data_IF_573000499160
#
_entry.id   IF_573000499160
#
_cell.length_a   1.000
_cell.length_b   1.000
_cell.length_c   1.000
_cell.angle_alpha   90.00
_cell.angle_beta   90.00
_cell.angle_gamma   90.00
#
_symmetry.space_group_name_H-M   'P 1'
#
loop_
_entity.id
_entity.type
_entity.pdbx_description
1 polymer ?
#
# COMPACT_ATOMS: atom_id res chain seq x y z
N UNK A 1 -1.31 54.01 13.41
CA UNK A 1 0.42 53.91 13.58
C UNK A 1 0.49 52.64 12.19
N UNK A 2 0.32 52.89 10.91
CA UNK A 2 -0.37 51.94 10.18
C UNK A 2 0.24 52.18 8.49
N UNK A 3 1.53 53.20 8.40
CA UNK A 3 1.71 53.18 7.76
C UNK A 3 3.15 53.06 6.89
N UNK A 4 4.22 52.19 7.69
CA UNK A 4 5.24 51.94 8.01
C UNK A 4 5.67 51.08 7.01
N UNK A 5 5.00 49.62 7.09
CA UNK A 5 5.47 48.05 6.65
C UNK A 5 4.99 47.87 5.38
N UNK A 6 4.93 48.72 4.59
CA UNK A 6 4.15 48.66 3.34
C UNK A 6 5.54 49.34 2.47
N UNK A 7 6.37 49.30 2.70
CA UNK A 7 7.53 50.28 1.80
C UNK A 7 8.77 49.34 2.26
N UNK A 8 9.12 47.86 2.53
CA UNK A 8 10.54 47.02 2.49
C UNK A 8 10.10 46.43 1.67
N UNK A 9 10.33 46.09 0.25
CA UNK A 9 11.15 45.08 -0.75
C UNK A 9 9.93 43.55 -0.50
N UNK A 10 8.86 43.43 -0.21
CA UNK A 10 8.45 42.09 -0.70
C UNK A 10 7.49 42.19 -1.99
N UNK A 11 7.36 43.11 -2.46
CA UNK A 11 6.92 43.24 -4.19
C UNK A 11 7.86 42.71 -5.08
N UNK A 12 8.76 43.13 -5.38
CA UNK A 12 9.87 42.79 -6.26
C UNK A 12 10.58 40.89 -5.83
N UNK A 13 10.16 40.49 -4.80
CA UNK A 13 10.91 38.76 -4.76
C UNK A 13 9.51 38.37 -5.06
N UNK A 14 8.32 38.75 -4.74
CA UNK A 14 7.32 37.69 -5.55
C UNK A 14 6.86 37.62 -6.83
N UNK A 15 7.95 38.03 -7.74
CA UNK A 15 7.82 38.36 -9.02
C UNK A 15 8.94 37.45 -9.77
N UNK A 16 9.83 37.00 -9.08
CA UNK A 16 10.50 35.67 -9.65
C UNK A 16 10.11 34.74 -9.20
N UNK A 17 10.02 34.40 -8.18
CA UNK A 17 9.30 32.85 -7.44
C UNK A 17 7.95 32.95 -8.47
N UNK A 18 7.65 32.35 -9.71
CA UNK A 18 6.13 32.26 -10.12
C UNK A 18 4.83 32.19 -9.34
N UNK A 19 4.61 32.69 -8.72
CA UNK A 19 3.57 31.87 -8.02
C UNK A 19 2.11 32.90 -8.51
N UNK A 20 2.29 34.13 -8.92
CA UNK A 20 0.96 34.74 -9.63
C UNK A 20 0.57 34.18 -10.90
N UNK A 21 1.16 32.47 -11.34
CA UNK A 21 0.54 32.37 -12.34
C UNK A 21 -0.66 31.03 -12.50
N UNK A 22 -0.47 30.96 -10.83
CA UNK A 22 -1.50 30.11 -10.19
C UNK A 22 -2.65 30.38 -10.12
N UNK A 23 -3.00 32.11 -9.75
CA UNK A 23 -3.45 33.08 -8.70
C UNK A 23 -4.88 33.55 -9.47
N UNK A 24 -4.12 33.61 -10.90
CA UNK A 24 -5.15 34.44 -11.57
C UNK A 24 -6.03 33.58 -12.75
N UNK A 25 -5.91 31.99 -12.76
CA UNK A 25 -6.96 31.15 -13.51
C UNK A 25 -8.36 30.76 -12.62
N UNK A 26 -8.30 30.67 -10.81
CA UNK A 26 -9.22 30.61 -10.24
C UNK A 26 -9.45 31.39 -9.80
N UNK A 27 -9.32 32.53 -9.41
CA UNK A 27 -10.46 33.91 -9.02
C UNK A 27 -10.64 34.19 -7.66
N UNK A 28 -10.10 32.61 -7.08
CA UNK A 28 -10.40 32.60 -5.99
C UNK A 28 -9.05 32.97 -4.85
N UNK A 29 -8.68 34.47 -4.13
CA UNK A 29 -8.26 34.60 -3.31
C UNK A 29 -8.78 33.89 -2.11
N UNK A 30 -9.02 33.11 -1.68
CA UNK A 30 -9.48 32.37 -0.51
C UNK A 30 -8.25 32.64 0.56
N UNK A 31 -8.76 33.80 1.07
CA UNK A 31 -8.56 34.17 2.17
C UNK A 31 -8.43 33.15 3.41
N UNK A 32 -7.47 32.11 3.72
CA UNK A 32 -7.40 30.97 4.45
C UNK A 32 -8.36 31.27 5.57
N UNK A 33 -7.91 32.63 6.33
CA UNK A 33 -8.18 33.09 7.71
C UNK A 33 -9.81 33.69 7.72
N UNK A 34 -9.96 34.26 6.58
CA UNK A 34 -11.46 34.52 5.65
C UNK A 34 -12.10 33.62 5.92
N UNK A 35 -11.78 32.03 5.32
CA UNK A 35 -12.66 31.02 5.13
C UNK A 35 -13.44 30.56 6.59
N UNK A 36 -11.74 30.20 7.52
CA UNK A 36 -11.60 29.63 8.77
C UNK A 36 -12.69 30.35 9.59
N UNK A 37 -12.69 32.13 9.68
CA UNK A 37 -13.58 32.83 10.56
C UNK A 37 -15.11 32.81 10.03
N UNK A 38 -15.44 32.23 8.97
CA UNK A 38 -16.57 31.75 8.02
C UNK A 38 -17.28 30.39 9.02
N UNK A 39 -16.73 29.55 8.92
CA UNK A 39 -16.89 28.21 9.13
C UNK A 39 -16.79 28.14 10.62
N UNK A 40 -15.81 28.74 11.61
CA UNK A 40 -16.10 28.88 13.14
C UNK A 40 -17.06 29.69 13.73
N UNK A 41 -17.12 31.38 13.09
CA UNK A 41 -18.73 31.73 12.96
C UNK A 41 -19.91 30.70 12.85
N UNK A 42 -20.35 30.30 11.87
CA UNK A 42 -21.32 29.00 11.81
C UNK A 42 -21.29 27.48 12.77
N UNK A 43 -19.95 27.26 13.17
CA UNK A 43 -20.15 26.38 14.18
C UNK A 43 -20.31 26.73 15.70
N UNK A 44 -19.97 28.02 15.90
CA UNK A 44 -20.59 28.64 16.87
C UNK A 44 -22.13 28.57 17.07
N UNK A 45 -22.45 29.23 16.04
CA UNK A 45 -23.96 29.10 15.60
C UNK A 45 -24.62 28.17 16.26
N UNK A 46 -24.24 27.26 15.68
CA UNK A 46 -24.69 25.70 15.17
C UNK A 46 -24.95 25.05 16.71
N UNK A 47 -23.63 24.57 17.41
CA UNK A 47 -24.00 24.74 18.77
C UNK A 47 -24.78 25.41 19.98
N UNK A 48 -25.01 26.80 19.59
CA UNK A 48 -25.79 27.29 20.20
C UNK A 48 -27.20 27.52 19.94
N UNK A 49 -27.26 26.47 18.64
CA UNK A 49 -28.39 26.50 18.17
C UNK A 49 -29.62 24.94 18.91
N UNK A 50 -28.64 23.92 19.20
CA UNK A 50 -28.61 22.68 19.96
C UNK A 50 -29.67 23.12 21.04
N UNK A 51 -29.20 24.03 22.06
CA UNK A 51 -29.77 23.89 23.44
C UNK A 51 -31.10 24.84 23.01
N UNK A 52 -31.11 25.81 22.25
CA UNK A 52 -32.21 26.72 21.66
C UNK A 52 -33.43 25.38 21.39
N UNK A 53 -32.89 24.50 20.35
CA UNK A 53 -34.02 23.57 19.83
C UNK A 53 -34.65 22.79 21.00
N UNK A 54 -33.61 22.32 22.04
CA UNK A 54 -34.14 21.50 23.21
C UNK A 54 -35.20 22.79 23.90
N UNK A 55 -34.63 23.66 24.56
CA UNK A 55 -35.78 24.77 25.00
C UNK A 55 -37.08 25.08 24.22
N UNK A 56 -37.03 24.51 23.02
CA UNK A 56 -38.24 24.56 22.16
C UNK A 56 -39.26 23.47 22.26
N UNK A 57 -38.94 22.61 23.15
CA UNK A 57 -39.29 21.28 22.44
C UNK A 57 -38.81 19.92 21.37
N UNK A 58 -38.09 20.55 21.06
CA UNK A 58 -37.85 19.48 19.19
C UNK A 58 -36.29 18.56 19.78
N UNK A 59 -36.84 17.89 20.29
CA UNK A 59 -35.24 16.82 20.44
C UNK A 59 -35.00 16.46 18.85
N UNK A 60 -36.21 16.39 18.22
CA UNK A 60 -35.74 15.69 16.68
C UNK A 60 -34.55 16.43 16.22
N UNK A 61 -34.76 17.51 16.30
CA UNK A 61 -33.90 18.81 15.54
C UNK A 61 -32.59 19.28 16.24
N UNK A 62 -32.38 19.18 17.84
CA UNK A 62 -31.69 18.92 18.27
C UNK A 62 -30.51 17.65 18.00
N UNK A 63 -30.83 16.39 18.26
CA UNK A 63 -30.41 15.26 17.24
C UNK A 63 -30.22 15.17 16.27
N UNK A 64 -30.11 16.08 15.29
CA UNK A 64 -29.59 16.21 13.58
C UNK A 64 -28.90 17.31 14.12
N UNK A 65 -28.78 18.07 14.41
CA UNK A 65 -27.70 19.41 14.69
C UNK A 65 -26.47 18.77 15.65
N UNK A 66 -26.81 17.75 16.44
CA UNK A 66 -25.68 16.92 17.27
C UNK A 66 -25.20 16.14 16.21
N UNK A 67 -25.70 15.37 15.33
CA UNK A 67 -24.91 14.89 14.40
C UNK A 67 -24.29 15.30 13.40
N UNK A 68 -24.64 16.77 13.32
CA UNK A 68 -23.87 17.77 12.39
C UNK A 68 -22.79 18.29 12.94
N UNK A 69 -22.92 18.46 13.95
CA UNK A 69 -21.62 19.04 14.87
C UNK A 69 -20.79 17.50 14.91
N UNK A 70 -21.04 16.48 15.33
CA UNK A 70 -20.05 15.64 15.18
C UNK A 70 -19.25 15.19 14.18
N UNK A 71 -19.62 15.46 12.97
CA UNK A 71 -19.41 15.33 11.68
C UNK A 71 -18.18 16.38 10.89
N UNK A 72 -18.00 17.49 11.85
CA UNK A 72 -16.85 18.32 11.33
C UNK A 72 -15.76 18.15 11.83
N UNK A 73 -15.29 17.02 13.35
CA UNK A 73 -13.88 16.30 13.01
C UNK A 73 -13.81 15.69 11.92
N UNK A 74 -14.40 15.07 11.38
CA UNK A 74 -14.58 13.85 10.40
C UNK A 74 -14.32 13.94 9.17
N UNK A 75 -14.89 15.60 8.74
CA UNK A 75 -14.70 16.51 7.55
C UNK A 75 -13.08 17.05 7.51
N UNK A 76 -13.02 17.08 8.93
CA UNK A 76 -11.82 17.73 8.98
C UNK A 76 -10.16 16.88 8.84
N UNK A 77 -10.27 15.69 9.57
CA UNK A 77 -9.45 14.21 9.51
C UNK A 77 -9.48 13.95 7.24
N UNK A 78 -10.72 14.53 6.90
CA UNK A 78 -10.71 13.52 5.62
C UNK A 78 -9.96 15.10 4.89
N UNK A 79 -9.69 16.19 5.17
CA UNK A 79 -9.22 16.91 4.38
C UNK A 79 -7.82 17.03 4.56
N UNK A 80 -7.72 16.49 5.95
CA UNK A 80 -5.91 16.56 6.22
C UNK A 80 -5.62 14.83 5.25
N UNK A 81 -6.38 13.86 5.39
CA UNK A 81 -5.73 12.55 4.65
C UNK A 81 -5.76 13.15 3.43
N UNK A 82 -6.62 13.75 2.67
CA UNK A 82 -6.36 14.23 1.38
C UNK A 82 -4.96 14.65 0.77
N UNK A 83 -4.96 15.85 2.00
CA UNK A 83 -3.83 17.26 1.61
C UNK A 83 -2.47 15.91 1.99
N UNK A 84 -2.62 15.02 3.00
CA UNK A 84 -1.07 14.28 3.24
C UNK A 84 -0.92 13.11 2.18
N UNK A 85 -2.43 12.53 1.56
CA UNK A 85 -2.16 11.41 0.28
C UNK A 85 -2.08 12.22 -0.93
N UNK A 86 -1.83 13.18 -1.03
CA UNK A 86 -1.40 14.14 -2.41
C UNK A 86 0.09 14.19 -2.11
N UNK A 87 0.47 14.88 -1.26
CA UNK A 87 1.84 14.98 -0.38
C UNK A 87 2.73 13.23 -0.89
N UNK A 88 2.45 12.41 -0.03
CA UNK A 88 3.00 11.26 -0.36
C UNK A 88 2.69 10.71 -1.44
N UNK A 89 1.86 10.85 -2.19
CA UNK A 89 1.84 10.43 -3.85
C UNK A 89 2.59 11.07 -4.57
N UNK A 90 3.28 12.12 -4.77
CA UNK A 90 3.86 12.97 -5.09
C UNK A 90 5.64 12.77 -4.80
N UNK A 91 5.97 12.38 -3.27
CA UNK A 91 6.80 11.95 -3.12
C UNK A 91 7.53 10.46 -3.37
N UNK A 92 6.31 9.49 -3.59
CA UNK A 92 6.31 8.29 -3.77
C UNK A 92 6.61 8.30 -5.41
N UNK A 93 5.74 8.78 -6.17
CA UNK A 93 5.90 8.74 -7.71
C UNK A 93 7.17 9.84 -8.20
N UNK A 94 7.67 10.54 -7.74
CA UNK A 94 9.58 10.87 -7.87
C UNK A 94 10.39 9.56 -7.41
N UNK A 95 10.15 9.16 -6.40
CA UNK A 95 11.32 7.82 -5.80
C UNK A 95 11.14 6.81 -6.72
N UNK A 96 9.57 6.32 -7.41
CA UNK A 96 9.56 5.49 -8.41
C UNK A 96 9.93 6.05 -9.93
N UNK A 97 9.75 7.03 -10.49
CA UNK A 97 10.45 7.42 -11.21
C UNK A 97 12.16 7.68 -11.32
N UNK A 98 12.78 7.62 -10.42
CA UNK A 98 14.19 7.36 -9.71
C UNK A 98 15.00 6.73 -10.33
N UNK A 99 13.67 5.32 -9.68
CA UNK A 99 14.68 3.86 -9.75
C UNK A 99 13.78 3.16 -11.22
N UNK A 100 13.16 3.65 -11.50
CA UNK A 100 12.43 3.28 -12.92
C UNK A 100 13.94 3.79 -14.15
N UNK A 101 13.75 5.13 -13.67
CA UNK A 101 14.85 5.63 -14.76
C UNK A 101 16.30 5.32 -14.80
N UNK A 102 17.07 4.57 -13.20
CA UNK A 102 18.04 4.14 -12.73
C UNK A 102 18.00 2.81 -13.67
N UNK A 103 17.00 1.91 -13.53
CA UNK A 103 16.70 0.56 -13.73
C UNK A 103 17.00 0.48 -15.48
N UNK A 104 16.61 1.89 -16.48
CA UNK A 104 16.47 1.73 -17.46
C UNK A 104 15.54 0.85 -18.15
N UNK A 105 14.35 0.75 -17.36
CA UNK A 105 13.34 -0.39 -17.82
C UNK A 105 12.25 0.45 -18.07
N UNK A 106 11.41 0.32 -19.07
CA UNK A 106 9.67 0.70 -19.85
C UNK A 106 10.23 2.61 -19.51
N UNK A 107 8.69 3.03 -19.50
CA UNK A 107 8.81 4.54 -19.13
C UNK A 107 8.77 4.76 -17.96
N UNK A 108 9.52 5.54 -16.97
CA UNK A 108 9.66 6.13 -15.88
C UNK A 108 8.30 7.19 -15.52
N UNK A 109 7.67 7.27 -16.44
CA UNK A 109 6.64 8.34 -16.30
C UNK A 109 5.32 7.64 -16.04
N UNK A 110 5.15 6.48 -16.76
CA UNK A 110 3.76 5.70 -16.34
C UNK A 110 4.18 5.22 -15.26
N UNK A 111 5.04 4.29 -14.89
CA UNK A 111 5.20 3.67 -13.55
C UNK A 111 4.87 4.83 -12.45
N UNK A 112 5.25 5.88 -12.15
CA UNK A 112 5.40 7.34 -11.44
C UNK A 112 3.70 7.47 -11.46
N UNK A 113 3.01 7.67 -12.61
CA UNK A 113 1.95 7.97 -12.79
C UNK A 113 0.96 6.82 -12.10
N UNK A 114 1.12 5.67 -12.34
CA UNK A 114 -0.07 4.58 -11.70
C UNK A 114 0.36 4.71 -10.21
N UNK A 115 1.62 5.22 -9.75
CA UNK A 115 1.74 4.98 -8.35
C UNK A 115 0.83 6.33 -7.97
N UNK A 116 1.24 7.17 -8.05
CA UNK A 116 0.51 8.53 -7.89
C UNK A 116 -1.10 8.23 -7.27
N UNK A 117 -1.44 7.42 -8.98
CA UNK A 117 -2.63 7.60 -9.29
C UNK A 117 -3.44 6.43 -8.32
N UNK A 118 -2.73 5.75 -7.74
CA UNK A 118 -3.02 4.55 -6.55
C UNK A 118 -3.26 5.52 -5.38
N UNK A 119 -1.78 6.02 -4.68
CA UNK A 119 -1.90 6.62 -3.66
C UNK A 119 -2.88 7.59 -3.54
N UNK A 120 -3.31 8.70 -4.24
CA UNK A 120 -4.32 9.49 -4.33
C UNK A 120 -6.03 9.00 -4.41
N UNK A 121 -6.13 7.65 -5.38
CA UNK A 121 -6.82 7.11 -5.29
C UNK A 121 -7.65 6.46 -3.66
N UNK A 122 -6.38 5.42 -3.19
CA UNK A 122 -6.45 5.11 -1.73
C UNK A 122 -7.01 6.15 -0.81
N UNK A 123 -6.10 7.50 -1.23
CA UNK A 123 -6.40 8.52 0.27
C UNK A 123 -7.76 9.17 0.01
N UNK A 124 -8.25 9.19 -1.55
CA UNK A 124 -9.68 9.26 -1.66
C UNK A 124 -10.64 8.11 -0.98
N UNK A 125 -10.27 7.01 -1.06
CA UNK A 125 -11.23 5.79 0.08
C UNK A 125 -11.23 6.24 1.25
N UNK A 126 -9.70 6.64 1.93
CA UNK A 126 -9.75 6.62 3.17
C UNK A 126 -10.75 7.67 3.88
N UNK A 127 -10.43 9.40 2.78
CA UNK A 127 -11.21 9.94 3.57
C UNK A 127 -12.91 10.10 3.22
N UNK A 128 -13.34 9.42 1.67
CA UNK A 128 -14.81 8.77 1.75
C UNK A 128 -15.00 8.29 3.12
N UNK A 129 -14.50 7.43 3.92
CA UNK A 129 -14.57 6.56 4.89
C UNK A 129 -14.71 7.65 6.01
N UNK A 130 -14.10 8.35 6.18
CA UNK A 130 -14.41 9.33 7.08
C UNK A 130 -15.63 10.41 7.27
N UNK A 131 -15.74 10.39 5.92
CA UNK A 131 -17.06 11.25 5.44
C UNK A 131 -18.72 10.49 5.47
N UNK A 132 -18.23 9.05 6.28
CA UNK A 132 -19.29 8.58 6.92
C UNK A 132 -20.26 8.11 5.52
N UNK A 133 -20.01 7.85 4.46
CA UNK A 133 -20.47 7.77 3.19
C UNK A 133 -21.10 6.13 3.31
N UNK A 134 -21.44 5.45 3.94
CA UNK A 134 -21.97 4.30 4.15
C UNK A 134 -20.65 3.35 4.31
N UNK A 135 -20.20 3.67 5.61
CA UNK A 135 -18.50 2.63 5.48
C UNK A 135 -18.52 1.72 5.36
N UNK A 136 -19.72 0.50 5.39
CA UNK A 136 -20.32 -0.62 5.06
C UNK A 136 -20.19 -0.45 3.82
N UNK A 137 -20.22 -0.33 2.87
CA UNK A 137 -20.44 -0.57 1.48
C UNK A 137 -19.08 -0.22 0.51
N UNK A 138 -18.40 1.36 1.09
CA UNK A 138 -17.14 1.26 1.08
C UNK A 138 -15.65 0.26 0.97
N UNK A 139 -16.08 -0.66 2.97
CA UNK A 139 -15.24 -1.59 2.71
C UNK A 139 -15.76 -3.16 1.99
N UNK A 140 -17.04 -3.47 1.91
CA UNK A 140 -17.53 -4.09 1.11
C UNK A 140 -17.09 -4.10 -0.14
N UNK A 141 -17.05 -3.27 -0.97
CA UNK A 141 -17.06 -2.96 -2.12
C UNK A 141 -15.16 -2.70 -2.58
N UNK A 142 -14.28 -2.19 -1.71
CA UNK A 142 -12.85 -2.28 -1.31
C UNK A 142 -12.32 -4.05 -1.35
N UNK A 143 -12.69 -4.35 -0.44
CA UNK A 143 -12.85 -5.89 -0.14
C UNK A 143 -12.82 -6.82 -1.44
N UNK A 144 -14.19 -6.35 -2.39
CA UNK A 144 -13.89 -7.12 -3.31
C UNK A 144 -13.11 -6.96 -4.33
N UNK A 145 -13.25 -5.62 -4.59
CA UNK A 145 -11.87 -5.08 -5.43
C UNK A 145 -10.48 -5.88 -5.31
N UNK A 146 -9.82 -5.45 -3.77
CA UNK A 146 -8.67 -6.41 -3.52
C UNK A 146 -8.99 -7.65 -3.39
N UNK A 147 -9.70 -8.52 -3.49
CA UNK A 147 -10.13 -10.00 -3.78
C UNK A 147 -9.43 -10.24 -4.69
N UNK A 148 -10.50 -9.56 -6.00
CA UNK A 148 -10.48 -9.54 -7.13
C UNK A 148 -8.67 -9.72 -7.88
N UNK A 149 -8.29 -8.47 -7.24
CA UNK A 149 -7.00 -8.32 -8.17
C UNK A 149 -5.91 -9.54 -7.01
N UNK A 150 -6.15 -9.94 -5.75
CA UNK A 150 -5.47 -10.73 -5.20
C UNK A 150 -5.53 -11.92 -6.00
N UNK A 151 -6.91 -12.20 -6.72
CA UNK A 151 -6.61 -13.61 -6.83
C UNK A 151 -5.86 -13.69 -8.70
N UNK A 152 -6.31 -12.79 -9.73
CA UNK A 152 -5.75 -12.30 -10.54
C UNK A 152 -4.13 -12.50 -10.28
N UNK A 153 -4.18 -11.53 -9.15
CA UNK A 153 -2.40 -11.78 -9.41
C UNK A 153 -1.91 -13.32 -9.04
N UNK A 154 -2.68 -14.34 -7.76
CA UNK A 154 -2.20 -15.34 -7.61
C UNK A 154 -2.33 -16.30 -8.32
N UNK A 155 -3.31 -16.03 -9.33
CA UNK A 155 -3.87 -17.01 -10.56
C UNK A 155 -2.70 -16.58 -11.81
N UNK A 156 -2.02 -15.46 -12.06
CA UNK A 156 -1.37 -14.90 -13.00
C UNK A 156 0.31 -15.24 -12.45
N UNK A 157 0.59 -15.69 -11.16
CA UNK A 157 2.06 -16.08 -10.61
C UNK A 157 1.63 -17.99 -10.53
N UNK A 158 0.63 -18.37 -10.31
CA UNK A 158 0.40 -19.32 -9.87
C UNK A 158 0.81 -20.30 -11.51
N UNK A 159 -0.17 -19.80 -12.40
CA UNK A 159 0.27 -20.44 -13.54
C UNK A 159 1.24 -20.38 -14.49
N UNK A 160 1.97 -19.00 -14.42
CA UNK A 160 3.25 -18.51 -14.57
C UNK A 160 4.21 -18.91 -14.17
N UNK A 161 4.76 -19.55 -13.12
CA UNK A 161 5.28 -20.25 -12.26
C UNK A 161 5.47 -21.89 -12.10
N UNK A 162 4.18 -22.01 -13.22
CA UNK A 162 4.12 -23.95 -13.42
C UNK A 162 5.20 -24.13 -14.09
N UNK A 163 5.88 -24.17 -15.09
CA UNK A 163 7.01 -24.37 -15.67
C UNK A 163 8.28 -24.07 -14.86
N UNK A 164 8.53 -23.41 -13.69
CA UNK A 164 9.63 -23.44 -12.74
C UNK A 164 9.65 -23.72 -11.62
N UNK A 165 7.82 -24.37 -11.24
CA UNK A 165 7.78 -25.13 -10.83
C UNK A 165 8.22 -26.80 -11.24
N UNK A 166 7.94 -26.92 -11.79
CA UNK A 166 8.27 -28.15 -12.64
C UNK A 166 10.11 -28.73 -12.62
N UNK A 167 10.61 -27.50 -13.09
CA UNK A 167 11.79 -27.78 -13.19
C UNK A 167 12.79 -28.04 -11.71
N UNK A 168 12.27 -27.53 -10.39
CA UNK A 168 12.51 -27.81 -9.36
C UNK A 168 12.28 -29.03 -8.87
N UNK A 169 10.92 -29.61 -9.01
CA UNK A 169 10.83 -30.66 -9.03
C UNK A 169 11.37 -31.65 -9.76
N UNK A 170 11.86 -31.63 -10.95
CA UNK A 170 12.44 -32.59 -11.57
C UNK A 170 13.70 -32.55 -11.15
N UNK A 171 15.15 -31.71 -10.49
CA UNK A 171 16.03 -31.42 -10.02
C UNK A 171 15.61 -32.11 -8.95
N UNK A 172 14.91 -32.16 -7.81
CA UNK A 172 14.83 -32.84 -6.59
C UNK A 172 14.98 -34.24 -7.20
N UNK A 173 13.62 -34.90 -7.93
CA UNK A 173 13.89 -36.11 -8.18
C UNK A 173 14.91 -36.96 -8.79
N UNK A 174 15.83 -36.18 -9.61
CA UNK A 174 17.38 -36.83 -10.27
C UNK A 174 18.57 -36.72 -8.87
N UNK A 175 18.26 -35.84 -7.65
CA UNK A 175 18.99 -35.95 -6.37
C UNK A 175 19.01 -37.09 -5.84
N UNK A 176 17.63 -37.46 -5.43
CA UNK A 176 16.92 -38.00 -5.00
C UNK A 176 17.21 -39.86 -5.75
N UNK A 177 16.89 -39.97 -6.90
CA UNK A 177 16.70 -40.86 -7.55
C UNK A 177 18.82 -41.23 -7.63
N UNK A 178 19.89 -40.26 -8.05
CA UNK A 178 21.20 -40.28 -8.14
C UNK A 178 21.39 -41.11 -6.16
N UNK A 179 20.79 -40.73 -5.23
CA UNK A 179 21.09 -41.02 -3.56
C UNK A 179 20.79 -42.37 -3.42
N UNK A 180 19.67 -42.92 -3.64
CA UNK A 180 18.95 -44.58 -3.99
C UNK A 180 20.05 -45.02 -4.98
N UNK A 181 20.16 -44.77 -6.34
CA UNK A 181 21.00 -45.54 -6.91
C UNK A 181 23.02 -45.59 -6.14
N UNK A 182 23.24 -44.99 -5.61
CA UNK A 182 24.56 -44.83 -4.89
C UNK A 182 24.12 -45.52 -3.45
N UNK A 183 23.02 -45.86 -2.86
CA UNK A 183 22.54 -47.35 -1.66
C UNK A 183 22.53 -47.96 -2.43
N UNK A 184 21.64 -48.55 -3.47
CA UNK A 184 22.11 -49.71 -3.90
C UNK A 184 23.24 -49.73 -4.67
N UNK A 185 24.25 -49.48 -5.11
CA UNK A 185 25.65 -49.68 -5.72
C UNK A 185 25.97 -49.71 -4.88
N UNK A 186 26.13 -49.26 -3.63
CA UNK A 186 26.94 -49.67 -2.27
C UNK A 186 26.70 -50.84 -1.31
N UNK A 187 25.23 -50.99 -1.51
CA UNK A 187 24.69 -52.11 -0.85
C UNK A 187 25.15 -53.36 -1.40
N UNK A 188 25.19 -53.53 -2.84
CA UNK A 188 25.81 -54.59 -3.97
C UNK A 188 27.08 -55.39 -3.51
N UNK A 189 28.05 -54.06 -3.45
CA UNK A 189 29.86 -53.96 -3.34
C UNK A 189 29.77 -55.04 -1.96
N UNK A 190 29.07 -54.34 -0.89
CA UNK A 190 29.19 -54.59 0.40
C UNK A 190 29.18 -55.96 0.65
N UNK A 191 27.84 -56.68 0.08
CA UNK A 191 27.03 -58.11 0.07
C UNK A 191 28.38 -58.75 -0.59
N UNK A 192 28.66 -58.33 -1.36
CA UNK A 192 29.77 -58.98 -3.17
C UNK A 192 31.07 -59.14 -2.00
N UNK A 193 31.01 -58.24 -0.94
CA UNK A 193 32.33 -58.50 -0.28
C UNK A 193 32.35 -59.40 1.06
N UNK A 194 31.46 -59.04 1.80
CA UNK A 194 30.73 -60.10 2.61
C UNK A 194 30.70 -61.05 2.22
N UNK A 195 30.28 -61.80 0.95
CA UNK A 195 30.23 -62.94 0.61
C UNK A 195 32.01 -63.53 0.03
N UNK A 196 32.70 -62.92 -0.12
CA UNK A 196 34.01 -63.21 -0.92
C UNK A 196 34.82 -63.49 0.60
N UNK A 197 34.44 -62.28 1.99
CA UNK A 197 35.25 -62.84 2.51
C UNK A 197 34.93 -64.06 3.84
N UNK A 198 33.31 -64.47 3.64
CA UNK A 198 33.00 -65.97 3.53
C UNK A 198 33.49 -67.01 2.81
N UNK A 199 34.20 -67.06 1.74
CA UNK A 199 34.76 -67.95 0.70
C UNK A 199 36.15 -68.10 0.97
N UNK A 200 36.80 -66.88 1.31
CA UNK A 200 38.34 -67.14 1.72
C UNK A 200 38.59 -67.39 2.95
N UNK A 201 37.71 -67.80 4.23
CA UNK A 201 37.55 -67.71 5.54
C UNK A 201 37.61 -69.62 5.67
N UNK A 202 36.61 -70.14 4.71
CA UNK A 202 36.48 -71.30 4.83
C UNK A 202 37.39 -71.56 3.45
N UNK A 203 38.36 -71.22 3.06
CA UNK A 203 39.37 -71.95 2.61
C UNK A 203 40.68 -71.99 3.22
N UNK A 204 40.66 -71.21 4.06
CA UNK A 204 41.95 -71.37 5.04
C UNK A 204 41.34 -72.10 6.30
N UNK A 205 40.17 -72.17 6.41
CA UNK A 205 39.62 -73.43 7.63
C UNK A 205 39.56 -74.82 6.71
N UNK A 206 39.52 -75.09 5.88
CA UNK A 206 39.93 -76.37 4.96
C UNK A 206 41.54 -76.53 4.98
N UNK A 207 42.43 -75.89 5.19
CA UNK A 207 43.63 -76.03 4.65
C UNK A 207 44.23 -75.87 6.29
N UNK A 208 44.00 -75.80 7.23
CA UNK A 208 44.34 -76.21 8.91
C UNK A 208 43.95 -77.94 9.35
N UNK A 209 43.66 -78.59 8.49
CA UNK A 209 42.87 -79.54 9.03
C UNK A 209 43.48 -81.12 7.91
N UNK A 210 44.75 -80.34 7.16
CA UNK A 210 45.18 -81.60 5.98
C UNK A 210 46.51 -81.66 6.84
#
# INVERSE_FOLDING_TARGET
MTFLLRKVGFDRLSERIGLTRFEQRMGIRMDPAGVLGKVVYWFILLIFLIPAADALGLPAVSNILNTLVSYIPNVFVAILVLFLGTLAATFVADLVRGAVASANIGNPGIFAGIARWAIIGFAALVALEQLQITPSLINELFGAVVAAVAIAFGLAFGLGGQDAARRWLARGESTVSSATDQIDTQQVKEQARAAAQMQGDQMQTRSRTR
#
